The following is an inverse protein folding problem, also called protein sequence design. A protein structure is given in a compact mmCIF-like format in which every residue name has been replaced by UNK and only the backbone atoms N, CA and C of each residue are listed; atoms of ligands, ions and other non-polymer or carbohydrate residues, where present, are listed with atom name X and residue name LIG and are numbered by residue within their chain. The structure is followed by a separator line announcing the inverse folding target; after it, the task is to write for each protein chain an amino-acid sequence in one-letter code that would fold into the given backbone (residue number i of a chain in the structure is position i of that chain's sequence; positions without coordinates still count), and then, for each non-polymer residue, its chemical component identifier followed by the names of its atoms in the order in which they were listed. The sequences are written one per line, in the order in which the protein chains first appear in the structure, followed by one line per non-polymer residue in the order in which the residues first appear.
data_IF_334686144946
#
_entry.id   IF_334686144946
#
_cell.length_a   1.000
_cell.length_b   1.000
_cell.length_c   1.000
_cell.angle_alpha   90.00
_cell.angle_beta   90.00
_cell.angle_gamma   90.00
#
_symmetry.space_group_name_H-M   'P 1'
#
loop_
_entity.id
_entity.type
_entity.pdbx_description
1 polymer ?
#
# COMPACT_ATOMS: atom_id res chain seq x y z
N UNK A 1 -13.30 -1.39 7.77
CA UNK A 1 -12.70 -0.48 7.27
C UNK A 1 -11.25 -1.18 6.33
N UNK A 2 -10.90 -2.09 4.95
CA UNK A 2 -10.38 -2.46 4.61
C UNK A 2 -9.04 -1.23 4.41
N UNK A 3 -7.88 -2.23 4.64
CA UNK A 3 -6.47 -1.11 4.48
C UNK A 3 -5.65 -2.31 3.30
N UNK A 4 -5.36 -1.35 2.04
CA UNK A 4 -5.05 -2.23 0.67
C UNK A 4 -3.33 -1.48 1.20
N UNK A 5 -2.94 -2.97 1.19
CA UNK A 5 -1.32 -2.78 1.07
C UNK A 5 -0.50 -3.51 -0.25
N UNK A 6 0.90 -2.92 -0.63
CA UNK A 6 1.72 -3.90 -1.12
C UNK A 6 2.84 -4.22 -0.45
N UNK A 7 4.00 -4.87 -0.89
CA UNK A 7 4.93 -5.16 0.00
C UNK A 7 6.15 -5.28 -0.84
N UNK A 8 6.25 -3.95 -1.49
CA UNK A 8 7.57 -3.41 -2.32
C UNK A 8 8.42 -2.41 -1.68
N UNK A 9 8.21 -1.81 -0.72
CA UNK A 9 9.12 -0.99 0.09
C UNK A 9 8.71 -1.16 1.59
N UNK A 10 9.94 -0.38 2.43
CA UNK A 10 9.62 -0.29 3.90
C UNK A 10 8.31 0.43 4.43
N UNK A 11 7.94 1.22 3.78
CA UNK A 11 6.71 2.37 4.34
C UNK A 11 5.58 0.95 4.37
N UNK A 12 5.16 -0.01 3.48
CA UNK A 12 4.29 -1.32 3.33
C UNK A 12 4.30 -1.95 4.52
N UNK A 13 5.45 -2.39 4.93
CA UNK A 13 5.21 -3.00 6.48
C UNK A 13 5.48 -2.17 7.65
N UNK A 14 5.47 -1.23 7.24
CA UNK A 14 5.25 0.05 8.82
C UNK A 14 4.03 -0.16 8.90
N UNK A 15 3.19 0.36 7.67
CA UNK A 15 1.78 0.51 7.66
C UNK A 15 1.07 -0.85 8.01
N UNK A 16 1.47 -2.22 7.42
CA UNK A 16 1.17 -3.27 7.88
C UNK A 16 1.14 -3.68 9.50
N UNK A 17 2.41 -3.24 9.99
CA UNK A 17 2.62 -3.25 11.43
C UNK A 17 1.84 -2.58 12.45
N UNK A 18 1.27 -1.88 11.79
CA UNK A 18 0.63 -0.49 12.79
C UNK A 18 -0.95 -1.00 12.82
N UNK A 19 -1.43 -1.63 11.78
CA UNK A 19 -2.72 -2.17 11.69
C UNK A 19 -2.59 -3.24 11.85
N UNK A 20 -1.82 -3.87 12.01
CA UNK A 20 -1.90 -5.43 12.84
C UNK A 20 -2.18 -4.96 14.61
N UNK A 21 -0.98 -3.97 14.61
CA UNK A 21 -0.95 -3.71 16.30
C UNK A 21 -2.16 -3.04 16.81
N UNK A 22 -2.66 -2.44 15.41
CA UNK A 22 -4.04 -1.62 16.45
C UNK A 22 -5.44 -3.02 16.23
N UNK A 23 -5.29 -3.61 15.11
CA UNK A 23 -6.18 -4.70 15.33
C UNK A 23 -6.18 -5.63 16.89
N UNK A 24 -5.07 -5.85 17.26
CA UNK A 24 -5.01 -6.76 18.46
C UNK A 24 -5.16 -6.08 19.62
N UNK A 25 -4.77 -4.29 19.57
CA UNK A 25 -5.40 -3.58 20.69
C UNK A 25 -6.57 -3.41 20.99
N UNK A 26 -7.31 -2.70 20.14
CA UNK A 26 -8.90 -2.61 20.26
C UNK A 26 -9.51 -4.32 19.55
N UNK A 27 -9.27 -5.02 19.84
CA UNK A 27 -9.92 -6.50 19.48
C UNK A 27 -11.36 -6.04 18.21
N UNK A 28 -10.62 -5.33 16.93
CA UNK A 28 -11.46 -4.72 16.13
C UNK A 28 -11.76 -5.90 15.39
N UNK A 29 -12.71 -6.82 14.69
CA UNK A 29 -13.05 -7.55 13.86
C UNK A 29 -14.08 -6.97 12.86
N UNK A 30 -13.47 -5.58 12.59
CA UNK A 30 -14.50 -4.43 11.67
C UNK A 30 -13.12 -4.15 10.39
N UNK A 31 -12.34 -4.13 10.53
CA UNK A 31 -11.11 -4.05 9.93
C UNK A 31 -10.03 -5.09 9.35
N UNK A 32 -9.92 -4.85 7.90
CA UNK A 32 -8.76 -6.03 7.56
C UNK A 32 -8.09 -5.10 7.01
N UNK A 33 -6.34 -6.21 6.61
CA UNK A 33 -5.55 -6.32 6.16
C UNK A 33 -5.47 -6.80 5.20
N UNK A 34 -5.46 -5.85 3.79
CA UNK A 34 -5.39 -6.69 2.74
C UNK A 34 -4.47 -6.55 1.93
N UNK A 35 -3.06 -7.84 1.59
CA UNK A 35 -2.47 -7.48 0.48
C UNK A 35 -2.41 -7.67 -1.08
N UNK A 36 -2.47 -6.68 -1.80
CA UNK A 36 -2.66 -6.57 -2.74
C UNK A 36 -1.77 -6.62 -3.95
N UNK A 37 -0.97 -8.04 -4.48
CA UNK A 37 0.20 -8.04 -5.42
C UNK A 37 -0.02 -7.90 -6.80
N UNK A 38 0.91 -7.45 -7.42
CA UNK A 38 0.80 -7.15 -9.06
C UNK A 38 0.71 -8.45 -9.63
N UNK A 39 1.50 -9.39 -9.15
CA UNK A 39 1.64 -10.89 -9.73
C UNK A 39 2.39 -11.83 -8.41
N UNK A 40 1.75 -13.15 -8.67
CA UNK A 40 2.49 -14.60 -7.85
C UNK A 40 4.15 -14.07 -7.60
N UNK A 41 4.29 -13.39 -6.58
CA UNK A 41 5.34 -13.48 -6.25
C UNK A 41 6.55 -14.88 -5.60
N UNK A 42 7.81 -14.83 -5.84
CA UNK A 42 8.42 -16.47 -5.22
C UNK A 42 8.35 -16.23 -3.92
N UNK A 43 8.68 -15.43 -3.46
CA UNK A 43 8.30 -15.06 -2.01
C UNK A 43 6.94 -15.41 -1.31
N UNK A 44 5.66 -15.29 -2.17
CA UNK A 44 4.27 -15.82 -1.53
C UNK A 44 4.40 -17.18 -1.39
N UNK A 45 5.12 -17.71 -3.03
CA UNK A 45 4.57 -19.33 -3.01
C UNK A 45 6.06 -19.84 -1.79
N UNK A 46 6.10 -19.15 -1.62
CA UNK A 46 7.45 -20.16 -0.55
C UNK A 46 7.40 -19.51 0.95
N UNK A 47 6.12 -18.65 1.31
CA UNK A 47 6.05 -18.73 2.59
C UNK A 47 4.32 -18.40 2.57
N UNK A 48 3.62 -19.08 2.02
CA UNK A 48 2.20 -19.15 1.56
C UNK A 48 1.35 -19.10 3.05
N UNK A 49 1.60 -19.93 3.91
CA UNK A 49 0.96 -20.32 5.02
C UNK A 49 1.15 -18.83 6.29
N UNK A 50 2.47 -18.50 6.19
CA UNK A 50 2.88 -17.20 6.60
C UNK A 50 2.33 -15.93 6.61
N UNK A 51 2.12 -16.29 5.25
CA UNK A 51 1.13 -15.21 4.71
C UNK A 51 0.13 -15.13 4.89
N UNK A 52 -0.71 -16.06 4.54
CA UNK A 52 -2.34 -16.27 4.75
C UNK A 52 -2.50 -16.20 6.45
N UNK A 53 -1.47 -16.43 6.86
CA UNK A 53 -1.65 -15.91 8.51
C UNK A 53 -1.93 -14.37 9.06
N UNK A 54 -0.94 -13.84 8.25
CA UNK A 54 -0.83 -12.76 8.46
C UNK A 54 -1.42 -11.66 7.75
N UNK A 55 -1.94 -11.54 7.25
CA UNK A 55 -3.17 -10.63 6.30
C UNK A 55 -4.41 -11.42 5.99
N UNK A 56 -5.34 -10.63 6.07
CA UNK A 56 -6.88 -11.21 6.62
C UNK A 56 -6.87 -11.77 5.08
N UNK A 57 -6.50 -10.67 3.81
CA UNK A 57 -6.61 -11.34 2.66
C UNK A 57 -5.84 -10.92 1.52
N UNK A 58 -5.27 -12.12 0.64
CA UNK A 58 -4.54 -11.64 -0.68
C UNK A 58 -5.31 -11.49 -1.72
N UNK A 59 -5.02 -10.61 -2.65
CA UNK A 59 -5.37 -10.23 -3.85
C UNK A 59 -4.48 -10.31 -4.64
N UNK A 60 -4.61 -10.77 -5.89
CA UNK A 60 -3.49 -10.59 -7.44
C UNK A 60 -4.03 -9.72 -8.35
N UNK A 61 -3.38 -8.35 -8.85
CA UNK A 61 -4.08 -7.79 -9.95
C UNK A 61 -4.52 -8.56 -11.27
N UNK A 62 -5.68 -8.89 -11.42
CA UNK A 62 -5.80 -9.08 -12.95
C UNK A 62 -5.70 -8.76 -13.87
N UNK A 63 -5.48 -7.40 -14.14
CA UNK A 63 -4.99 -6.44 -14.67
C UNK A 63 -3.97 -6.24 -15.31
N UNK A 64 -2.79 -6.54 -14.43
CA UNK A 64 -1.42 -6.55 -14.39
C UNK A 64 -1.32 -7.42 -14.93
N UNK A 65 -1.74 -8.69 -15.09
CA UNK A 65 -1.48 -10.48 -15.92
C UNK A 65 -1.18 -10.13 -17.45
N UNK A 66 0.48 -10.68 -17.67
CA UNK A 66 0.94 -10.52 -18.92
C UNK A 66 1.70 -9.71 -18.97
N UNK A 67 1.81 -8.33 -17.77
CA UNK A 67 2.84 -6.95 -18.28
C UNK A 67 3.81 -7.01 -17.85
N UNK A 68 5.03 -6.32 -18.58
CA UNK A 68 5.96 -6.50 -17.11
C UNK A 68 5.88 -6.23 -16.00
N UNK A 69 7.27 -6.71 -15.14
CA UNK A 69 7.04 -6.49 -13.88
C UNK A 69 6.83 -4.82 -13.13
N UNK A 70 7.70 -3.84 -13.89
CA UNK A 70 7.23 -2.44 -13.57
C UNK A 70 6.26 -2.09 -13.86
N UNK A 71 5.64 -2.47 -15.05
CA UNK A 71 4.30 -1.79 -15.54
C UNK A 71 2.67 -2.51 -14.71
N UNK A 72 3.25 -4.01 -14.45
CA UNK A 72 2.29 -4.53 -13.61
C UNK A 72 2.55 -3.86 -12.16
N UNK A 73 3.67 -3.06 -11.55
CA UNK A 73 3.41 -2.75 -9.91
C UNK A 73 2.52 -1.05 -10.50
N UNK A 74 2.62 -0.85 -11.61
CA UNK A 74 1.88 0.54 -11.39
C UNK A 74 0.65 0.09 -11.81
N UNK A 75 0.35 -0.69 -12.71
CA UNK A 75 -1.10 -1.09 -12.53
C UNK A 75 -1.96 -1.57 -11.41
N UNK A 76 -1.27 -2.60 -10.73
CA UNK A 76 -1.58 -2.55 -9.27
C UNK A 76 -2.11 -1.37 -8.42
N UNK A 77 -0.96 -0.49 -8.65
CA UNK A 77 -0.46 0.62 -7.88
C UNK A 77 -2.04 1.84 -7.92
N UNK A 78 -2.40 1.92 -9.16
CA UNK A 78 -3.81 2.85 -9.88
C UNK A 78 -4.80 1.82 -9.60
N UNK A 79 -4.81 0.87 -9.23
CA UNK A 79 -6.08 -0.18 -8.69
C UNK A 79 -6.22 0.07 -7.70
N UNK A 80 -5.38 0.05 -6.50
CA UNK A 80 -5.46 0.66 -5.29
C UNK A 80 -5.62 2.24 -4.95
N UNK A 81 -5.43 3.18 -5.54
CA UNK A 81 -5.97 4.09 -5.67
C UNK A 81 -7.41 4.35 -6.03
N UNK A 82 -7.61 4.16 -6.96
CA UNK A 82 -8.94 3.85 -7.70
C UNK A 82 -10.43 3.23 -6.46
N UNK A 83 -9.55 2.16 -5.99
CA UNK A 83 -10.39 1.31 -5.05
C UNK A 83 -10.45 2.21 -3.52
N UNK A 84 -9.97 3.33 -3.15
CA UNK A 84 -9.64 3.88 -2.00
C UNK A 84 -10.36 4.92 -1.70
N UNK A 85 -10.72 5.05 -0.65
CA UNK A 85 -11.04 6.60 -0.32
C UNK A 85 -10.32 7.70 0.50
N UNK A 86 -9.35 6.96 1.25
CA UNK A 86 -8.02 8.13 1.42
C UNK A 86 -7.04 6.85 0.75
N UNK A 87 -5.76 7.91 0.65
CA UNK A 87 -4.92 7.38 -0.16
C UNK A 87 -3.39 7.94 0.78
N UNK A 88 -2.48 7.11 1.26
CA UNK A 88 -1.72 7.51 2.65
C UNK A 88 -0.63 6.88 1.73
N UNK A 89 0.95 8.15 1.81
CA UNK A 89 1.59 8.31 0.74
C UNK A 89 3.15 8.66 2.46
N UNK A 90 4.00 7.51 1.94
CA UNK A 90 5.46 8.94 2.18
C UNK A 90 6.54 8.91 0.91
N UNK A 91 6.21 10.22 0.42
CA UNK A 91 6.70 10.92 -0.47
C UNK A 91 7.83 12.05 -0.66
N UNK A 92 8.72 11.85 -0.66
CA UNK A 92 9.51 13.05 0.14
C UNK A 92 10.75 13.50 -1.59
N UNK A 93 9.87 12.80 -2.67
CA UNK A 93 11.32 13.36 -4.23
C UNK A 93 10.00 13.32 -4.79
N UNK A 94 10.60 13.55 -6.13
CA UNK A 94 9.84 14.40 -7.30
C UNK A 94 9.68 13.43 -8.21
N UNK A 95 10.55 11.91 -8.13
CA UNK A 95 10.53 10.77 -8.71
C UNK A 95 10.54 9.48 -8.32
N UNK A 96 10.18 8.65 -9.19
CA UNK A 96 10.14 7.12 -8.98
C UNK A 96 8.26 6.54 -8.75
N UNK A 97 8.21 5.51 -8.44
CA UNK A 97 7.12 4.44 -8.72
C UNK A 97 6.19 5.49 -8.01
N UNK A 98 6.26 5.48 -6.79
CA UNK A 98 5.50 6.26 -5.33
C UNK A 98 5.33 7.72 -5.54
N UNK A 99 6.25 8.48 -6.31
CA UNK A 99 5.26 9.53 -7.23
C UNK A 99 5.02 9.67 -8.08
N UNK A 100 4.58 8.48 -8.73
CA UNK A 100 4.21 8.27 -10.15
C UNK A 100 2.31 8.47 -9.45
N UNK A 101 2.32 7.68 -8.84
CA UNK A 101 1.36 6.92 -7.87
C UNK A 101 0.35 8.59 -7.18
N UNK A 102 1.27 8.78 -6.56
CA UNK A 102 0.69 10.49 -6.01
C UNK A 102 0.16 11.24 -6.89
N UNK A 103 1.16 11.54 -8.17
CA UNK A 103 0.41 12.12 -9.20
C UNK A 103 -0.72 11.44 -9.94
N UNK A 104 -0.78 10.08 -9.75
CA UNK A 104 -2.02 9.80 -10.41
C UNK A 104 -3.24 9.81 -9.68
N UNK A 105 -3.33 9.76 -7.80
CA UNK A 105 -4.45 9.84 -7.24
C UNK A 105 -4.60 11.07 -7.16
N UNK A 106 -3.65 12.35 -7.61
CA UNK A 106 -4.19 14.04 -7.56
C UNK A 106 -5.04 14.31 -8.98
N UNK A 107 -4.80 13.00 -9.58
CA UNK A 107 -5.34 13.74 -11.02
C UNK A 107 -6.50 13.34 -11.03
N UNK A 108 -6.88 11.73 -9.84
CA UNK A 108 -8.25 11.54 -9.45
C UNK A 108 -8.64 11.75 -8.48
N UNK A 109 -8.53 13.32 -7.60
CA UNK A 109 -9.63 14.05 -7.09
C UNK A 109 -9.55 13.27 -6.02
N UNK A 110 -8.81 12.02 -5.37
CA UNK A 110 -8.77 11.09 -4.22
C UNK A 110 -8.23 11.97 -2.68
N UNK A 111 -8.99 11.91 -1.78
CA UNK A 111 -8.14 12.53 -0.69
C UNK A 111 -6.83 11.41 -0.51
N UNK A 112 -6.18 12.79 0.21
CA UNK A 112 -4.45 12.25 -0.05
C UNK A 112 -3.88 12.88 1.09
N UNK A 113 -3.29 12.05 2.09
CA UNK A 113 -2.29 12.38 3.40
C UNK A 113 -0.57 11.87 3.06
N UNK A 114 0.03 12.85 2.55
CA UNK A 114 1.42 12.49 2.66
C UNK A 114 2.19 13.01 3.85
N UNK A 115 2.63 11.96 4.34
CA UNK A 115 3.60 11.58 5.71
C UNK A 115 4.45 12.33 5.57
N UNK A 116 5.69 12.44 4.38
CA UNK A 116 6.61 13.28 4.27
C UNK A 116 6.14 14.70 4.59
N UNK A 117 4.91 15.03 4.53
CA UNK A 117 5.27 16.60 4.41
C UNK A 117 5.26 16.98 5.68
N UNK A 118 4.57 16.01 7.09
CA UNK A 118 4.46 16.34 8.04
C UNK A 118 5.90 16.39 8.99
N UNK A 119 6.86 15.34 8.02
CA UNK A 119 8.55 15.54 8.74
C UNK A 119 8.99 17.10 8.51
N UNK A 120 8.76 17.78 6.99
CA UNK A 120 8.77 18.45 6.84
C UNK A 120 8.82 20.18 7.81
N UNK A 121 7.47 19.75 8.03
CA UNK A 121 6.70 20.87 9.21
C UNK A 121 7.80 20.69 10.65
N UNK A 122 8.23 19.24 10.91
CA UNK A 122 8.81 19.38 12.30
C UNK A 122 9.96 19.53 12.35
N UNK A 123 10.78 19.32 10.97
CA UNK A 123 11.86 19.94 10.72
C UNK A 123 11.99 21.70 10.48
N UNK A 124 11.42 22.42 10.25
CA UNK A 124 10.94 23.68 10.16
C UNK A 124 10.59 24.63 11.47
N UNK A 125 10.28 23.84 12.55
CA UNK A 125 10.12 24.47 14.12
C UNK A 125 11.09 24.09 14.48
N UNK A 126 11.82 23.65 14.48
CA UNK A 126 13.34 23.41 15.30
C UNK A 126 13.90 24.12 14.73
#
# INVERSE_FOLDING_TARGET
MEFLVGRNGDFDQIVSSAVKRQQRRVRDDNSALILALPYPTAELRDNLENFEAYYDEIELCGAAAGSHPKGAIQIRNRQMVDRSDLVVFYVDHSSGGAYQTLRYAQRKDKEILNLAYFRELRRSST
#
